data_IF_253293503769
#
_entry.id   IF_253293503769
#
_cell.length_a   1.000
_cell.length_b   1.000
_cell.length_c   1.000
_cell.angle_alpha   90.00
_cell.angle_beta   90.00
_cell.angle_gamma   90.00
#
_symmetry.space_group_name_H-M   'P 1'
#
loop_
_entity.id
_entity.type
_entity.pdbx_description
1 polymer ?
#
# COMPACT_ATOMS: atom_id res chain seq x y z
N UNK A 1 1.30 -31.04 -4.75
CA UNK A 1 1.97 -31.40 -3.13
C UNK A 1 2.32 -29.93 -3.14
N UNK A 2 3.82 -30.19 -3.35
CA UNK A 2 4.68 -29.32 -3.24
C UNK A 2 4.23 -27.56 -3.35
N UNK A 3 3.84 -27.13 -4.21
CA UNK A 3 3.30 -26.03 -4.84
C UNK A 3 2.40 -25.71 -3.84
N UNK A 4 1.06 -26.09 -3.30
CA UNK A 4 0.20 -26.26 -2.42
C UNK A 4 0.91 -25.62 -1.02
N UNK A 5 1.84 -26.53 -0.77
CA UNK A 5 2.54 -26.18 0.49
C UNK A 5 3.60 -24.86 0.49
N UNK A 6 4.27 -24.84 -0.35
CA UNK A 6 4.59 -23.37 -0.65
C UNK A 6 3.78 -22.23 -1.08
N UNK A 7 3.09 -22.28 -1.06
CA UNK A 7 1.89 -21.16 -1.95
C UNK A 7 1.38 -20.46 -0.36
N UNK A 8 1.06 -21.89 0.38
CA UNK A 8 0.55 -21.18 1.37
C UNK A 8 1.31 -20.76 2.07
N UNK A 9 2.96 -21.71 2.54
CA UNK A 9 3.67 -20.70 2.78
C UNK A 9 4.00 -19.25 2.95
N UNK A 10 3.96 -19.14 1.27
CA UNK A 10 3.97 -17.76 0.71
C UNK A 10 3.05 -16.65 1.35
N UNK A 11 1.88 -17.13 1.42
CA UNK A 11 0.63 -16.37 1.71
C UNK A 11 0.74 -15.82 3.23
N UNK A 12 0.67 -17.39 4.50
CA UNK A 12 1.54 -17.27 5.39
C UNK A 12 2.07 -15.77 5.87
N UNK A 13 3.58 -15.86 5.22
CA UNK A 13 4.76 -15.29 5.09
C UNK A 13 4.01 -13.20 4.55
N UNK A 14 3.42 -13.63 3.59
CA UNK A 14 2.56 -11.96 2.81
C UNK A 14 1.35 -11.38 4.08
N UNK A 15 0.95 -12.09 4.89
CA UNK A 15 -0.15 -11.58 5.74
C UNK A 15 0.44 -11.54 7.01
N UNK A 16 2.08 -11.87 7.23
CA UNK A 16 2.56 -11.81 8.70
C UNK A 16 3.45 -10.37 8.23
N UNK A 17 4.07 -10.31 7.21
CA UNK A 17 4.70 -8.75 6.72
C UNK A 17 3.51 -7.65 6.35
N UNK A 18 2.34 -7.66 6.33
CA UNK A 18 1.34 -6.80 6.13
C UNK A 18 0.48 -6.39 7.13
N UNK A 19 0.42 -7.00 7.54
CA UNK A 19 -0.36 -7.00 9.25
C UNK A 19 0.07 -5.55 10.44
N UNK A 20 1.41 -5.52 9.96
CA UNK A 20 2.37 -4.66 11.62
C UNK A 20 1.75 -3.03 10.98
N UNK A 21 1.75 -2.42 9.73
CA UNK A 21 1.41 -1.35 9.26
C UNK A 21 0.16 -1.37 9.60
N UNK A 22 -1.29 -1.49 9.78
CA UNK A 22 -2.31 -1.50 9.82
C UNK A 22 -2.99 -1.27 11.26
N UNK A 23 -2.02 -2.05 12.16
CA UNK A 23 -1.98 -2.09 13.31
C UNK A 23 -1.53 -0.68 14.01
N UNK A 24 -0.19 -0.57 13.84
CA UNK A 24 0.30 0.48 14.35
C UNK A 24 -0.39 1.69 13.77
N UNK A 25 -1.01 1.72 12.53
CA UNK A 25 -2.21 2.55 12.31
C UNK A 25 -3.03 2.76 13.29
N UNK A 26 -3.58 1.97 13.04
CA UNK A 26 -4.43 1.99 14.15
C UNK A 26 -4.02 2.82 15.91
N UNK A 27 -3.21 2.05 16.24
CA UNK A 27 -2.65 2.93 17.36
C UNK A 27 -2.71 4.30 17.66
N UNK A 28 -2.17 4.64 16.65
CA UNK A 28 -1.88 6.16 16.53
C UNK A 28 -3.01 6.67 16.18
N UNK A 29 -4.04 6.16 15.91
CA UNK A 29 -5.51 7.02 15.75
C UNK A 29 -6.19 6.43 17.10
N UNK A 30 -6.02 6.03 17.85
CA UNK A 30 -6.93 5.41 18.62
C UNK A 30 -8.07 4.60 18.44
N UNK A 31 -7.91 3.94 17.62
CA UNK A 31 -8.93 2.62 17.32
C UNK A 31 -9.53 2.09 18.03
N UNK A 32 -10.57 1.60 18.40
CA UNK A 32 -11.28 0.30 19.18
C UNK A 32 -10.51 -0.84 18.87
N UNK A 33 -10.72 -1.95 19.18
CA UNK A 33 -10.48 -3.29 18.97
C UNK A 33 -11.44 -3.67 17.51
N UNK A 34 -12.34 -3.41 17.76
CA UNK A 34 -13.28 -3.36 16.51
C UNK A 34 -12.92 -2.70 15.26
N UNK A 35 -12.49 -1.74 15.28
CA UNK A 35 -12.03 -0.79 14.30
C UNK A 35 -10.88 -1.47 13.55
N UNK A 36 -9.79 -1.60 14.55
CA UNK A 36 -8.54 -2.19 14.09
C UNK A 36 -8.56 -3.58 13.69
N UNK A 37 -9.61 -4.44 13.89
CA UNK A 37 -9.79 -5.55 13.12
C UNK A 37 -10.53 -5.38 11.47
N UNK A 38 -11.40 -4.67 11.79
CA UNK A 38 -11.87 -4.22 10.69
C UNK A 38 -11.19 -3.47 9.47
N UNK A 39 -10.31 -2.74 9.82
CA UNK A 39 -9.10 -2.14 9.37
C UNK A 39 -8.00 -3.34 8.68
N UNK A 40 -7.71 -4.00 9.44
CA UNK A 40 -6.57 -5.16 9.36
C UNK A 40 -7.56 -6.35 7.77
N UNK A 41 -8.62 -6.09 8.45
CA UNK A 41 -9.10 -7.15 7.02
C UNK A 41 -9.76 -6.62 5.79
N UNK A 42 -10.05 -5.32 6.05
CA UNK A 42 -9.93 -4.53 4.83
C UNK A 42 -8.38 -4.28 4.04
N UNK A 43 -7.66 -4.02 4.91
CA UNK A 43 -6.19 -3.92 4.27
C UNK A 43 -5.72 -5.43 3.62
N UNK A 44 -5.93 -6.49 4.47
CA UNK A 44 -5.79 -7.76 3.76
C UNK A 44 -6.68 -8.27 2.62
N UNK A 45 -7.81 -8.00 2.68
CA UNK A 45 -8.75 -7.99 1.74
C UNK A 45 -8.16 -7.13 0.00
N UNK A 46 -7.99 -5.78 0.34
CA UNK A 46 -7.25 -5.28 -0.88
C UNK A 46 -5.67 -5.77 -1.17
N UNK A 47 -5.15 -5.77 -0.73
CA UNK A 47 -3.61 -6.83 -0.66
C UNK A 47 -3.80 -7.87 -1.84
N UNK A 48 -4.98 -8.75 -0.89
CA UNK A 48 -4.96 -10.02 -1.67
C UNK A 48 -5.78 -9.92 -2.93
N UNK A 49 -6.91 -8.90 -3.55
CA UNK A 49 -7.01 -9.02 -4.46
C UNK A 49 -6.22 -8.13 -5.32
N UNK A 50 -5.13 -7.18 -4.53
CA UNK A 50 -3.92 -6.76 -5.56
C UNK A 50 -3.25 -7.83 -5.66
N UNK A 51 -2.63 -8.72 -4.94
CA UNK A 51 -1.46 -9.38 -5.48
C UNK A 51 -2.40 -10.93 -6.83
N UNK A 52 -3.34 -11.14 -6.68
CA UNK A 52 -4.14 -11.51 -7.62
C UNK A 52 -4.26 -10.96 -9.09
N UNK A 53 -4.56 -9.80 -8.93
CA UNK A 53 -4.63 -8.91 -10.31
C UNK A 53 -2.85 -8.82 -10.96
N UNK A 54 -1.84 -8.57 -10.19
CA UNK A 54 -0.67 -9.02 -10.53
C UNK A 54 0.21 -10.39 -10.57
N UNK A 55 -0.83 -11.11 -10.22
CA UNK A 55 -0.31 -12.83 -10.34
C UNK A 55 -0.89 -12.94 -11.85
N UNK A 56 -2.10 -12.63 -11.84
CA UNK A 56 -2.34 -13.03 -13.30
C UNK A 56 -2.74 -12.03 -14.51
N UNK A 57 -2.96 -10.74 -14.31
CA UNK A 57 -2.75 -9.79 -15.37
C UNK A 57 -1.56 -9.14 -15.21
N UNK A 58 -1.19 -8.43 -13.93
CA UNK A 58 0.40 -7.62 -14.07
C UNK A 58 1.68 -8.35 -14.37
N UNK A 59 2.77 -8.40 -13.34
CA UNK A 59 3.86 -8.95 -13.65
C UNK A 59 4.22 -10.37 -13.48
N UNK A 60 3.14 -11.04 -12.86
CA UNK A 60 2.94 -13.01 -12.91
C UNK A 60 4.34 -13.35 -12.26
N UNK A 61 4.65 -12.08 -11.48
CA UNK A 61 5.99 -12.97 -10.60
C UNK A 61 5.47 -13.07 -9.37
N UNK A 62 6.40 -14.21 -8.42
CA UNK A 62 6.37 -14.35 -6.85
C UNK A 62 6.47 -13.08 -6.03
N UNK A 63 6.24 -11.77 -6.44
CA UNK A 63 6.43 -10.73 -5.37
C UNK A 63 5.23 -10.36 -4.46
N UNK A 64 5.28 -9.48 -3.38
CA UNK A 64 4.73 -9.15 -2.43
C UNK A 64 4.24 -8.01 -2.49
N UNK A 65 2.52 -8.08 -2.56
CA UNK A 65 2.10 -6.50 -2.77
C UNK A 65 1.63 -6.10 -1.25
N UNK A 66 2.49 -5.49 -0.49
CA UNK A 66 2.29 -5.05 0.69
C UNK A 66 2.11 -3.79 1.09
N UNK A 67 1.72 -2.79 1.90
CA UNK A 67 2.10 -1.75 2.39
C UNK A 67 3.29 -0.97 1.78
N UNK A 68 3.58 0.35 1.10
CA UNK A 68 4.60 1.02 0.91
C UNK A 68 5.21 1.12 2.59
N UNK A 69 6.49 1.15 2.53
CA UNK A 69 7.20 1.59 3.31
C UNK A 69 7.17 2.87 4.16
N UNK A 70 6.57 3.51 3.13
CA UNK A 70 6.18 5.39 3.61
C UNK A 70 4.88 5.53 4.21
N UNK A 71 4.19 4.40 4.19
CA UNK A 71 2.43 4.43 4.94
C UNK A 71 2.71 4.85 6.25
N UNK A 72 3.60 3.82 6.94
CA UNK A 72 4.05 4.22 8.39
C UNK A 72 4.19 5.53 8.66
N UNK A 73 4.61 6.45 7.86
CA UNK A 73 5.40 8.17 8.71
C UNK A 73 4.05 8.68 8.07
N UNK A 74 3.84 8.60 6.75
CA UNK A 74 2.47 9.26 6.47
C UNK A 74 1.07 9.03 7.36
N UNK A 75 1.04 8.30 8.07
CA UNK A 75 -0.04 7.91 8.74
C UNK A 75 0.31 8.63 9.64
N UNK A 76 1.10 8.01 10.55
CA UNK A 76 1.72 9.08 11.75
C UNK A 76 1.89 10.47 11.38
N UNK A 77 2.47 11.17 10.77
CA UNK A 77 2.26 12.83 10.49
C UNK A 77 0.78 12.97 10.46
N UNK A 78 0.15 12.71 9.58
CA UNK A 78 -1.42 13.05 10.15
C UNK A 78 -1.98 12.60 11.55
N UNK A 79 -1.78 11.37 11.74
CA UNK A 79 -2.09 11.09 13.20
C UNK A 79 -1.70 12.45 14.03
N UNK A 80 -0.30 13.09 14.17
CA UNK A 80 0.45 13.95 14.77
C UNK A 80 -0.49 15.46 14.43
N UNK A 81 -0.76 15.48 13.34
CA UNK A 81 -1.61 17.08 13.14
C UNK A 81 -3.35 16.92 13.69
N UNK A 82 -3.51 15.98 14.14
CA UNK A 82 -5.06 16.16 14.41
C UNK A 82 -5.31 17.21 15.73
N UNK A 83 -5.86 17.98 16.03
CA UNK A 83 -6.12 19.06 16.62
C UNK A 83 -5.40 19.93 16.47
N UNK A 84 -4.36 20.52 15.97
CA UNK A 84 -3.98 21.46 15.01
C UNK A 84 -4.30 22.05 13.83
N UNK A 85 -4.07 20.64 13.04
CA UNK A 85 -4.68 21.44 11.13
C UNK A 85 -6.27 20.62 10.99
N UNK A 86 -6.27 18.85 11.77
CA UNK A 86 -7.81 18.29 11.80
C UNK A 86 -8.25 18.53 12.83
N UNK A 87 -9.67 18.69 12.72
CA UNK A 87 -10.39 18.64 14.08
C UNK A 87 -10.88 17.41 14.72
N UNK A 88 -10.59 16.41 13.82
CA UNK A 88 -11.00 14.83 14.22
C UNK A 88 -10.02 14.12 13.53
N UNK A 89 -9.43 12.62 13.95
CA UNK A 89 -8.99 11.82 13.53
C UNK A 89 -9.76 11.63 12.14
N UNK A 90 -11.20 11.20 11.96
CA UNK A 90 -11.94 10.80 11.32
C UNK A 90 -11.34 12.00 9.68
N UNK A 91 -11.65 13.03 9.94
CA UNK A 91 -11.45 14.48 8.74
C UNK A 91 -10.14 13.98 8.39
N UNK A 92 -8.69 14.00 8.93
CA UNK A 92 -7.30 13.97 8.87
C UNK A 92 -7.30 12.54 8.18
N UNK A 93 -8.02 11.40 8.47
CA UNK A 93 -8.61 9.96 7.16
C UNK A 93 -8.53 10.40 6.59
N UNK A 94 -9.67 11.24 6.20
CA UNK A 94 -10.79 11.58 4.89
C UNK A 94 -9.83 12.05 3.97
N UNK A 95 -9.04 13.37 4.89
CA UNK A 95 -8.47 13.61 3.61
C UNK A 95 -6.75 13.20 3.34
N UNK A 96 -5.81 12.34 4.20
CA UNK A 96 -5.46 11.10 3.81
C UNK A 96 -6.10 10.64 2.48
N UNK A 97 -7.08 9.26 2.91
CA UNK A 97 -7.68 8.51 2.00
C UNK A 97 -8.04 9.96 0.56
N UNK A 98 -8.35 10.74 0.20
CA UNK A 98 -8.53 11.62 -0.68
C UNK A 98 -7.34 12.16 -1.80
N UNK A 99 -5.89 12.31 -0.80
CA UNK A 99 -4.77 12.59 -1.25
C UNK A 99 -4.26 11.31 -1.94
N UNK A 100 -4.51 9.58 -1.24
CA UNK A 100 -4.44 8.42 -1.71
C UNK A 100 -4.75 8.50 -3.10
N UNK A 101 -6.51 8.51 -3.15
CA UNK A 101 -6.75 8.42 -4.08
C UNK A 101 -6.46 9.10 -5.55
N UNK A 102 -6.18 10.61 -5.15
CA UNK A 102 -5.72 11.65 -5.90
C UNK A 102 -4.14 11.02 -7.00
N UNK A 103 -3.57 10.57 -5.98
CA UNK A 103 -1.86 9.88 -6.16
C UNK A 103 -2.25 9.09 -6.60
N UNK A 104 -3.14 8.20 -6.58
CA UNK A 104 -3.34 6.68 -7.14
C UNK A 104 -3.54 6.91 -8.89
N UNK A 105 -4.66 8.17 -8.92
CA UNK A 105 -5.10 8.23 -10.39
C UNK A 105 -3.72 8.85 -11.04
N UNK A 106 -3.38 9.90 -10.50
CA UNK A 106 -1.99 10.45 -11.35
C UNK A 106 -0.85 9.42 -11.53
N UNK A 107 -0.32 8.58 -10.44
CA UNK A 107 0.22 6.97 -10.96
C UNK A 107 -0.43 6.04 -12.25
N UNK A 108 -1.44 6.24 -11.88
CA UNK A 108 -2.05 5.36 -13.37
C UNK A 108 -2.34 6.07 -14.61
N UNK A 109 -2.59 7.16 -14.57
CA UNK A 109 -1.88 8.05 -15.80
C UNK A 109 -0.60 7.99 -16.27
N UNK A 110 0.29 8.79 -15.28
CA UNK A 110 2.09 8.44 -15.51
C UNK A 110 2.05 7.05 -16.29
N UNK A 111 1.80 6.04 -15.47
CA UNK A 111 1.64 4.75 -15.99
C UNK A 111 1.39 4.73 -17.82
N UNK A 112 0.09 4.67 -17.63
CA UNK A 112 -0.27 4.68 -19.17
C UNK A 112 -0.41 5.71 -20.05
N UNK A 113 0.35 6.64 -19.99
CA UNK A 113 1.31 7.31 -20.89
C UNK A 113 2.36 7.27 -21.43
N UNK A 114 3.12 6.17 -20.69
CA UNK A 114 4.78 5.29 -20.39
C UNK A 114 5.68 6.62 -20.33
N UNK A 115 5.14 7.76 -19.13
CA UNK A 115 6.33 8.52 -18.56
C UNK A 115 6.81 8.05 -18.11
N UNK A 116 6.79 6.95 -16.86
CA UNK A 116 7.12 5.97 -15.89
C UNK A 116 8.67 5.11 -16.93
N UNK A 117 8.30 5.10 -18.20
CA UNK A 117 9.69 4.24 -18.75
C UNK A 117 10.44 5.83 -19.41
N UNK A 118 10.30 6.56 -19.76
CA UNK A 118 11.24 8.18 -19.86
C UNK A 118 12.05 8.04 -18.93
N UNK A 119 11.40 7.85 -17.78
CA UNK A 119 12.06 8.28 -15.97
C UNK A 119 13.54 7.35 -15.89
N UNK A 120 12.97 5.98 -16.45
CA UNK A 120 13.79 4.63 -15.83
C UNK A 120 15.15 4.54 -16.90
N UNK A 121 14.81 5.80 -18.07
CA UNK A 121 15.40 5.44 -18.95
C UNK A 121 16.39 7.36 -19.46
N UNK A 122 17.04 7.65 -18.44
CA UNK A 122 17.18 9.33 -18.69
C UNK A 122 18.15 8.71 -19.92
N UNK A 123 17.92 10.07 -21.03
CA UNK A 123 18.76 10.27 -22.34
C UNK A 123 20.16 10.44 -22.37
N UNK A 124 20.59 10.04 -20.81
CA UNK A 124 22.32 9.92 -20.99
C UNK A 124 22.75 8.69 -20.87
N UNK A 125 21.89 7.42 -20.98
CA UNK A 125 22.22 6.27 -20.61
C UNK A 125 22.38 5.64 -21.74
N UNK A 126 22.65 6.21 -23.13
CA UNK A 126 22.82 5.14 -24.01
C UNK A 126 23.78 5.38 -24.89
N UNK A 127 25.45 5.39 -23.63
CA UNK A 127 26.37 4.99 -23.98
C UNK A 127 26.52 4.19 -23.99
N UNK A 128 26.52 3.21 -24.93
CA UNK A 128 27.51 1.65 -25.84
C UNK A 128 28.32 1.40 -24.64
N UNK A 129 27.82 0.30 -23.74
CA UNK A 129 28.43 -0.97 -23.55
C UNK A 129 27.97 -1.94 -24.05
#
# INVERSE_FOLDING_TARGET
MKTLISSLQWMAFMIAGSIAAPIAIAAAFHFSAGETALFVQRTLFVLGIGGLLQGIFGHRMPINEGPAGLWWSVFAIYAGLVGSMYSSSTESLQYLAGALIVTGIFFFLLAFTGLVDQVNYPPLINLTV
#
